data_IF_236866535688
#
_entry.id   IF_236866535688
#
_cell.length_a   1.000
_cell.length_b   1.000
_cell.length_c   1.000
_cell.angle_alpha   90.00
_cell.angle_beta   90.00
_cell.angle_gamma   90.00
#
_symmetry.space_group_name_H-M   'P 1'
#
loop_
_entity.id
_entity.type
_entity.pdbx_description
1 polymer ?
#
# COMPACT_ATOMS: atom_id res chain seq x y z
N UNK A 1 -9.62 0.06 -29.68
CA UNK A 1 -8.92 -0.65 -29.65
C UNK A 1 -7.43 0.62 -28.44
N UNK A 2 -7.65 0.19 -27.51
CA UNK A 2 -6.52 0.66 -25.96
C UNK A 2 -6.07 -0.40 -25.16
N UNK A 3 -5.60 -1.44 -25.79
CA UNK A 3 -4.63 -2.95 -25.46
C UNK A 3 -2.89 -2.62 -25.37
N UNK A 4 -2.18 -1.60 -25.72
CA UNK A 4 -1.14 -1.94 -25.99
C UNK A 4 -0.38 -1.13 -25.03
N UNK A 5 -0.89 -0.10 -23.99
CA UNK A 5 -0.37 0.81 -22.90
C UNK A 5 -0.25 -0.49 -21.98
N UNK A 6 -1.38 -0.87 -21.29
CA UNK A 6 -0.66 -1.65 -20.23
C UNK A 6 -0.01 -3.05 -20.58
N UNK A 7 0.17 -3.32 -21.53
CA UNK A 7 1.22 -4.76 -21.98
C UNK A 7 2.23 -4.31 -21.78
N UNK A 8 2.81 -2.94 -22.50
CA UNK A 8 3.74 -2.59 -22.56
C UNK A 8 4.19 -1.93 -21.18
N UNK A 9 3.87 -1.61 -20.21
CA UNK A 9 3.80 -1.25 -18.93
C UNK A 9 3.99 -2.86 -18.19
N UNK A 10 3.35 -3.75 -18.53
CA UNK A 10 3.83 -5.02 -18.08
C UNK A 10 5.12 -5.56 -17.93
N UNK A 11 5.82 -5.56 -19.52
CA UNK A 11 7.32 -6.07 -20.22
C UNK A 11 8.54 -5.07 -19.33
N UNK A 12 7.84 -3.95 -18.83
CA UNK A 12 9.36 -2.66 -17.97
C UNK A 12 9.86 -3.83 -16.83
N UNK A 13 10.66 -3.43 -16.77
CA UNK A 13 11.43 -3.75 -15.47
C UNK A 13 10.59 -3.25 -14.45
N UNK A 14 10.40 -3.09 -13.15
CA UNK A 14 10.18 -2.85 -12.13
C UNK A 14 11.34 -1.71 -11.61
N UNK A 15 11.03 -0.33 -11.10
CA UNK A 15 12.17 0.18 -10.37
C UNK A 15 12.94 -0.95 -9.15
N UNK A 16 14.03 -0.50 -8.63
CA UNK A 16 14.98 -1.25 -7.18
C UNK A 16 14.20 -1.23 -6.50
N UNK A 17 13.50 0.15 -6.16
CA UNK A 17 13.18 0.29 -4.86
C UNK A 17 11.57 -0.40 -4.92
N UNK A 18 10.52 -1.15 -5.94
CA UNK A 18 9.63 -1.99 -5.48
C UNK A 18 9.86 -2.91 -5.76
N UNK A 19 11.29 -3.43 -6.63
CA UNK A 19 11.94 -5.10 -6.11
C UNK A 19 12.13 -5.23 -4.56
N UNK A 20 12.84 -4.31 -3.78
CA UNK A 20 13.40 -4.34 -2.40
C UNK A 20 12.11 -4.34 -1.53
N UNK A 21 11.19 -3.46 -2.32
CA UNK A 21 9.63 -3.39 -1.63
C UNK A 21 8.89 -4.79 -1.52
N UNK A 22 9.22 -5.28 -2.59
CA UNK A 22 8.53 -6.85 -2.73
C UNK A 22 9.42 -7.68 -2.16
N UNK A 23 10.65 -7.92 -1.82
CA UNK A 23 11.21 -8.41 -1.50
C UNK A 23 10.75 -8.44 0.01
N UNK A 24 10.62 -7.41 0.60
CA UNK A 24 11.01 -7.40 2.21
C UNK A 24 9.54 -7.97 2.72
N UNK A 25 7.87 -7.65 1.51
CA UNK A 25 7.10 -8.63 1.82
C UNK A 25 7.18 -10.15 1.61
N UNK A 26 7.62 -10.48 0.62
CA UNK A 26 8.42 -11.60 0.59
C UNK A 26 9.37 -12.50 1.71
N UNK A 27 10.35 -11.61 2.20
CA UNK A 27 10.71 -12.25 3.23
C UNK A 27 9.66 -12.18 4.72
N UNK A 28 9.05 -10.96 4.33
CA UNK A 28 8.30 -11.01 6.40
C UNK A 28 6.77 -11.79 6.09
N UNK A 29 6.58 -12.55 4.98
CA UNK A 29 5.54 -13.31 5.47
C UNK A 29 6.12 -14.85 4.91
N UNK A 30 7.10 -15.16 4.48
CA UNK A 30 7.94 -16.69 4.39
C UNK A 30 7.51 -16.70 2.93
N UNK A 31 7.53 -16.07 1.98
CA UNK A 31 6.96 -16.73 0.78
C UNK A 31 7.76 -16.33 -0.38
N UNK A 32 8.06 -16.96 -1.46
CA UNK A 32 9.11 -16.90 -2.85
C UNK A 32 8.78 -15.64 -3.57
N UNK A 33 9.30 -14.31 -4.09
CA UNK A 33 9.37 -13.63 -5.06
C UNK A 33 9.10 -14.48 -6.16
N UNK A 34 8.33 -13.99 -7.14
CA UNK A 34 8.49 -14.48 -8.46
C UNK A 34 9.69 -14.58 -9.33
N UNK A 35 9.83 -15.61 -10.05
CA UNK A 35 10.97 -15.62 -10.71
C UNK A 35 11.22 -14.82 -12.11
N UNK A 36 9.53 -13.95 -12.62
CA UNK A 36 9.99 -12.79 -13.43
C UNK A 36 9.93 -11.51 -12.69
N UNK A 37 10.23 -11.51 -10.92
CA UNK A 37 9.78 -10.12 -10.51
C UNK A 37 10.86 -9.28 -10.93
N UNK A 38 12.18 -9.40 -11.91
CA UNK A 38 13.13 -8.81 -12.40
C UNK A 38 12.81 -7.90 -12.91
N UNK A 39 12.08 -8.52 -14.33
CA UNK A 39 11.68 -8.41 -15.97
C UNK A 39 10.38 -7.91 -16.10
N UNK A 40 9.15 -8.10 -15.10
CA UNK A 40 8.34 -7.86 -15.02
C UNK A 40 7.17 -7.12 -14.18
N UNK A 41 7.24 -5.98 -14.19
CA UNK A 41 6.57 -4.40 -13.27
C UNK A 41 5.03 -5.20 -12.66
N UNK A 42 4.59 -5.89 -13.93
CA UNK A 42 3.04 -6.49 -13.52
C UNK A 42 3.25 -7.73 -12.13
N UNK A 43 3.95 -8.58 -12.81
CA UNK A 43 4.31 -9.23 -11.51
C UNK A 43 4.85 -9.18 -10.37
N UNK A 44 5.16 -8.36 -9.91
CA UNK A 44 5.21 -7.81 -8.82
C UNK A 44 4.06 -7.05 -8.47
N UNK A 45 3.16 -6.23 -9.14
CA UNK A 45 2.21 -5.14 -9.11
C UNK A 45 1.09 -6.43 -8.54
N UNK A 46 1.26 -7.71 -9.11
CA UNK A 46 0.17 -9.00 -8.75
C UNK A 46 0.37 -9.63 -7.18
N UNK A 47 1.63 -9.63 -7.33
CA UNK A 47 2.23 -10.39 -6.04
C UNK A 47 1.94 -9.32 -4.59
N UNK A 48 2.55 -8.39 -5.16
CA UNK A 48 1.88 -6.70 -3.85
C UNK A 48 0.37 -6.66 -3.54
N UNK A 49 -0.33 -6.63 -4.98
CA UNK A 49 -1.89 -6.79 -4.40
C UNK A 49 -2.24 -8.24 -4.08
N UNK A 50 -1.87 -9.47 -3.87
CA UNK A 50 -2.27 -10.74 -3.56
C UNK A 50 -1.80 -10.92 -1.92
N UNK A 51 -0.80 -10.08 -1.55
CA UNK A 51 -0.73 -10.26 -0.39
C UNK A 51 -0.50 -8.54 0.56
N UNK A 52 -1.39 -7.91 -0.33
CA UNK A 52 -1.27 -6.56 0.89
C UNK A 52 -2.21 -6.62 1.71
N UNK A 53 -2.74 -7.67 2.02
CA UNK A 53 -4.26 -8.00 2.93
C UNK A 53 -3.28 -8.22 4.31
N UNK A 54 -2.51 -9.54 3.60
CA UNK A 54 -1.82 -10.06 4.91
C UNK A 54 -0.47 -9.09 5.43
N UNK A 55 0.03 -8.70 4.45
CA UNK A 55 1.19 -8.22 5.06
C UNK A 55 0.64 -6.59 5.70
N UNK A 56 -0.67 -6.10 5.21
CA UNK A 56 -1.03 -5.23 6.12
C UNK A 56 -1.43 -5.17 7.30
N UNK A 57 -2.45 -6.13 7.64
CA UNK A 57 -2.37 -6.93 8.93
C UNK A 57 -1.12 -7.24 9.80
N UNK A 58 -0.02 -7.22 9.02
CA UNK A 58 1.34 -7.11 10.42
C UNK A 58 1.41 -6.55 11.26
N UNK A 59 2.03 -6.21 12.14
CA UNK A 59 2.59 -4.92 13.30
C UNK A 59 3.16 -4.13 12.45
N UNK A 60 3.09 -3.17 12.46
CA UNK A 60 4.05 -1.69 11.62
C UNK A 60 5.41 -1.65 12.43
N UNK A 61 6.20 -1.53 12.02
CA UNK A 61 7.67 -1.07 11.67
C UNK A 61 7.69 -0.46 13.38
N UNK A 62 8.79 0.02 13.78
CA UNK A 62 9.08 0.37 15.28
C UNK A 62 9.33 1.90 14.58
N UNK A 63 10.17 2.04 13.07
CA UNK A 63 10.07 3.47 12.69
C UNK A 63 9.12 3.92 12.31
N UNK A 64 7.99 3.16 11.82
CA UNK A 64 6.53 3.72 11.55
C UNK A 64 6.02 4.27 12.94
N UNK A 65 5.82 3.27 13.87
CA UNK A 65 5.73 3.63 14.45
C UNK A 65 5.83 4.87 15.50
N UNK A 66 6.74 5.11 15.43
CA UNK A 66 8.00 5.97 16.25
C UNK A 66 7.42 7.59 15.41
N UNK A 67 7.11 7.58 13.98
CA UNK A 67 6.86 8.38 13.15
C UNK A 67 5.84 8.97 13.52
N UNK A 68 4.64 7.92 13.66
CA UNK A 68 3.22 8.03 13.71
C UNK A 68 3.10 8.63 15.29
N UNK A 69 3.77 8.44 16.40
CA UNK A 69 3.89 8.68 17.99
C UNK A 69 4.12 10.44 17.86
N UNK A 70 5.15 10.78 16.89
CA UNK A 70 5.77 11.75 16.94
C UNK A 70 4.24 12.74 16.43
N UNK A 71 3.91 12.03 15.42
CA UNK A 71 2.74 13.04 14.68
C UNK A 71 1.60 13.66 15.48
N UNK A 72 1.30 12.11 16.36
CA UNK A 72 0.25 12.21 17.28
C UNK A 72 0.56 13.31 18.49
N UNK A 73 1.64 13.63 18.86
CA UNK A 73 2.28 14.48 20.09
C UNK A 73 2.10 16.10 19.25
N UNK A 74 2.87 15.76 18.25
CA UNK A 74 2.82 16.90 17.48
C UNK A 74 1.42 17.55 16.87
N UNK A 75 0.23 16.77 16.43
CA UNK A 75 -1.02 17.31 16.51
C UNK A 75 -2.32 16.77 17.67
N UNK A 76 -1.49 16.75 18.54
CA UNK A 76 -2.39 16.36 20.04
C UNK A 76 -3.76 15.26 19.51
N UNK A 77 -3.23 14.55 18.91
CA UNK A 77 -3.88 13.00 18.57
C UNK A 77 -3.69 11.85 19.12
N UNK A 78 -4.45 11.16 19.64
CA UNK A 78 -3.55 9.47 20.60
C UNK A 78 -3.70 8.13 19.18
N UNK A 79 -3.03 7.72 18.75
CA UNK A 79 -2.80 6.65 18.31
C UNK A 79 -3.39 5.18 18.83
N UNK A 80 -4.47 4.92 18.19
CA UNK A 80 -5.19 3.27 18.92
C UNK A 80 -4.60 2.06 18.74
N UNK A 81 -4.95 1.22 19.19
CA UNK A 81 -4.18 0.23 19.33
C UNK A 81 -4.77 -0.79 18.13
N UNK A 82 -5.58 -0.48 16.87
CA UNK A 82 -5.21 -1.06 15.88
C UNK A 82 -4.57 -0.24 15.12
N UNK A 83 -4.24 0.97 14.80
CA UNK A 83 -2.81 1.93 14.34
C UNK A 83 -1.62 0.90 14.55
N UNK A 84 -1.60 0.62 16.35
CA UNK A 84 -0.34 -0.13 16.61
C UNK A 84 -0.32 -1.42 16.21
N UNK A 85 -1.10 -2.37 15.91
CA UNK A 85 -1.41 -3.41 15.66
C UNK A 85 -1.49 -3.95 14.04
N UNK A 86 -1.62 -2.78 13.19
CA UNK A 86 -2.36 -3.26 11.69
C UNK A 86 -1.20 -2.32 10.90
N UNK A 87 -0.31 -2.54 10.04
CA UNK A 87 0.25 -1.52 8.81
C UNK A 87 -1.18 -0.90 8.11
N UNK A 88 -1.67 -1.29 7.40
CA UNK A 88 -3.00 -0.38 6.78
C UNK A 88 -3.54 0.42 7.61
N UNK A 89 -4.14 -0.03 9.03
CA UNK A 89 -4.75 1.15 9.83
C UNK A 89 -3.85 2.34 10.15
N UNK A 90 -2.73 2.17 10.41
CA UNK A 90 -1.37 2.83 10.73
C UNK A 90 -1.15 3.97 9.29
N UNK A 91 -1.23 3.06 8.24
CA UNK A 91 -1.01 3.93 7.01
C UNK A 91 -1.82 4.93 6.15
N UNK A 92 -3.46 4.24 6.82
CA UNK A 92 -4.60 5.33 6.68
C UNK A 92 -4.34 6.46 7.44
N UNK A 93 -4.25 6.21 9.07
CA UNK A 93 -4.47 7.23 9.35
C UNK A 93 -3.30 8.06 9.38
N UNK A 94 -1.66 7.34 9.11
CA UNK A 94 -1.09 8.89 8.15
C UNK A 94 -1.08 9.20 6.89
N UNK A 95 -2.19 8.98 6.27
CA UNK A 95 -2.03 9.44 5.19
C UNK A 95 -3.34 10.51 5.65
N UNK A 96 -4.16 10.70 6.58
CA UNK A 96 -5.09 11.37 7.11
C UNK A 96 -4.41 12.74 7.76
N UNK A 97 -3.49 12.40 8.66
CA UNK A 97 -2.24 12.66 9.61
C UNK A 97 -1.22 13.51 9.08
N UNK A 98 -0.47 13.08 8.19
CA UNK A 98 0.38 13.59 7.56
C UNK A 98 0.76 14.66 6.61
N UNK A 99 1.56 15.64 6.93
CA UNK A 99 0.92 17.48 6.74
C UNK A 99 1.87 17.19 4.83
N UNK A 100 0.77 17.25 3.76
CA UNK A 100 1.13 17.12 2.76
C UNK A 100 2.15 18.10 1.98
N UNK A 101 2.89 18.75 2.63
CA UNK A 101 3.92 19.84 2.87
C UNK A 101 5.73 19.38 3.34
N UNK A 102 5.29 17.73 4.18
CA UNK A 102 6.19 17.26 4.59
C UNK A 102 6.51 15.96 4.41
N UNK A 103 5.62 14.82 4.00
CA UNK A 103 5.85 14.01 3.79
C UNK A 103 6.98 13.53 2.64
N UNK A 104 7.72 12.27 3.09
CA UNK A 104 8.92 12.19 1.99
C UNK A 104 7.71 11.29 0.50
N UNK A 105 8.14 11.80 -0.38
CA UNK A 105 6.90 11.51 -1.20
C UNK A 105 7.43 10.19 -2.09
N UNK A 106 6.55 9.05 -1.24
CA UNK A 106 6.48 8.02 -1.27
C UNK A 106 5.35 7.79 -1.98
N UNK A 107 5.52 7.75 -3.69
CA UNK A 107 4.78 7.45 -4.33
C UNK A 107 3.36 6.55 -3.93
N UNK A 108 2.59 6.74 -4.15
CA UNK A 108 1.56 6.71 -3.51
C UNK A 108 0.67 5.56 -5.18
N UNK A 109 1.21 4.23 -4.23
CA UNK A 109 0.43 3.25 -4.85
C UNK A 109 -0.94 2.88 -4.39
N UNK A 110 -1.75 3.67 -5.46
CA UNK A 110 -3.00 3.59 -5.57
C UNK A 110 -3.34 2.30 -5.18
N UNK A 111 -3.37 1.37 -4.06
CA UNK A 111 -4.39 0.97 -3.48
C UNK A 111 -5.74 1.19 -3.22
N UNK A 112 -6.74 1.36 -4.56
CA UNK A 112 -8.15 1.54 -4.39
C UNK A 112 -8.47 0.50 -2.97
N UNK A 113 -9.32 1.42 -2.18
CA UNK A 113 -10.55 0.71 -1.54
C UNK A 113 -11.71 0.08 -2.47
N UNK A 114 -12.01 -0.96 -3.35
CA UNK A 114 -12.78 -1.28 -4.07
C UNK A 114 -14.22 -1.17 -2.45
N UNK A 115 -15.27 0.25 -2.81
CA UNK A 115 -16.17 0.47 -2.03
C UNK A 115 -16.99 0.84 -2.92
N UNK A 116 -17.34 0.48 -3.99
CA UNK A 116 -18.56 0.89 -4.65
C UNK A 116 -19.67 0.47 -4.02
N UNK A 117 -20.14 1.33 -2.49
CA UNK A 117 -21.36 1.56 -2.34
C UNK A 117 -22.10 2.25 -3.66
N UNK A 118 -22.81 1.48 -4.34
CA UNK A 118 -23.71 2.34 -5.44
C UNK A 118 -25.30 2.10 -5.01
N UNK A 119 -25.73 3.12 -4.06
CA UNK A 119 -27.30 2.95 -3.06
C UNK A 119 -27.78 2.60 -4.34
N UNK A 120 -29.13 1.40 -4.89
CA UNK A 120 -29.80 2.04 -5.62
C UNK A 120 -30.91 3.19 -5.61
N UNK A 121 -31.25 3.40 -6.74
CA UNK A 121 -31.73 4.35 -7.13
C UNK A 121 -33.10 3.70 -8.04
N UNK A 122 -34.09 3.84 -7.19
CA UNK A 122 -35.35 2.55 -7.66
C UNK A 122 -35.98 4.21 -8.45
N UNK A 123 -36.15 4.18 -9.93
CA UNK A 123 -36.70 5.35 -10.86
C UNK A 123 -38.25 4.34 -11.01
N UNK A 124 -39.59 4.39 -10.49
CA UNK A 124 -40.24 4.59 -11.75
C UNK A 124 -41.97 5.04 -11.09
N UNK A 125 -42.76 6.13 -11.53
CA UNK A 125 -43.71 6.41 -11.63
C UNK A 125 -43.51 7.58 -12.79
#
# INVERSE_FOLDING_TARGET
>A
MRVDAAKAAATRAPSEGQLRYAQAIAVALGVPLPANADSSHTAVQAFLGAHSDTYGNLPPSDKQLAYAQKLATEKGVALADEQRRSRAALGAWLDLHADKKKAPAKKAISKSPAAKTTRARKAKA
#
